data_IF_605193604068
#
_entry.id   IF_605193604068
#
_cell.length_a   1.000
_cell.length_b   1.000
_cell.length_c   1.000
_cell.angle_alpha   90.00
_cell.angle_beta   90.00
_cell.angle_gamma   90.00
#
_symmetry.space_group_name_H-M   'P 1'
#
loop_
_entity.id
_entity.type
_entity.pdbx_description
1 polymer ?
#
# COMPACT_ATOMS: atom_id res chain seq x y z
N UNK A 1 5.89 -19.03 10.34
CA UNK A 1 5.34 -17.63 10.65
C UNK A 1 6.13 -16.92 11.68
N UNK A 2 6.83 -15.64 11.17
CA UNK A 2 7.27 -14.76 12.79
C UNK A 2 5.77 -14.22 13.40
N UNK A 3 5.66 -15.02 14.74
CA UNK A 3 4.76 -14.18 15.35
C UNK A 3 5.25 -12.90 16.33
N UNK A 4 6.31 -12.84 15.37
CA UNK A 4 6.80 -11.41 16.15
C UNK A 4 7.70 -10.12 15.27
N UNK A 5 7.47 -9.25 15.12
CA UNK A 5 7.54 -8.06 14.32
C UNK A 5 9.29 -8.48 14.30
N UNK A 6 10.10 -7.84 15.48
CA UNK A 6 11.32 -8.20 15.50
C UNK A 6 12.30 -8.37 14.51
N UNK A 7 11.69 -10.04 14.74
CA UNK A 7 12.23 -11.52 14.10
C UNK A 7 12.13 -10.90 12.56
N UNK A 8 10.91 -10.40 12.07
CA UNK A 8 10.36 -10.99 10.59
C UNK A 8 11.21 -10.44 9.34
N UNK A 9 10.68 -10.60 8.42
CA UNK A 9 11.26 -9.80 6.91
C UNK A 9 10.81 -8.81 7.08
N UNK A 10 9.70 -8.40 7.19
CA UNK A 10 9.24 -6.99 7.73
C UNK A 10 10.40 -6.00 8.01
N UNK A 11 11.20 -6.09 9.26
CA UNK A 11 11.60 -5.84 9.83
C UNK A 11 12.77 -5.27 9.25
N UNK A 12 12.93 -6.09 8.57
CA UNK A 12 14.71 -6.48 7.84
C UNK A 12 14.64 -5.78 6.54
N UNK A 13 13.22 -5.29 5.78
CA UNK A 13 13.11 -4.81 4.57
C UNK A 13 12.47 -3.47 5.06
N UNK A 14 13.06 -2.66 6.22
CA UNK A 14 12.48 -1.02 6.72
C UNK A 14 13.58 -0.69 5.72
N UNK A 15 13.39 0.44 4.93
CA UNK A 15 14.05 1.69 4.14
C UNK A 15 13.67 3.04 4.69
N UNK A 16 15.15 3.97 4.84
CA UNK A 16 14.94 4.74 5.16
C UNK A 16 14.04 5.72 4.10
N UNK A 17 13.56 6.72 4.20
CA UNK A 17 12.80 8.06 3.44
C UNK A 17 13.48 8.64 2.35
N UNK A 18 14.79 8.75 2.39
CA UNK A 18 16.11 8.83 1.36
C UNK A 18 15.72 7.95 0.26
N UNK A 19 16.26 6.90 0.89
CA UNK A 19 16.06 5.46 -0.42
C UNK A 19 14.32 4.89 -0.97
N UNK A 20 13.82 5.76 -0.23
CA UNK A 20 12.02 5.48 -1.04
C UNK A 20 11.92 6.67 -1.80
N UNK A 21 12.51 7.96 -1.63
CA UNK A 21 12.17 8.93 -2.50
C UNK A 21 13.23 8.77 -3.81
N UNK A 22 13.96 8.32 -3.91
CA UNK A 22 14.53 7.64 -5.14
C UNK A 22 14.04 7.48 -6.44
N UNK A 23 13.53 8.44 -7.45
CA UNK A 23 13.26 7.98 -9.24
C UNK A 23 14.10 6.89 -9.48
N UNK A 24 13.93 5.88 -9.85
CA UNK A 24 15.00 4.68 -10.61
C UNK A 24 15.30 5.61 -11.89
N UNK A 25 16.46 5.04 -12.46
CA UNK A 25 17.28 5.33 -13.52
C UNK A 25 16.32 5.67 -14.76
N UNK A 26 16.11 4.35 -15.12
CA UNK A 26 15.05 4.60 -16.33
C UNK A 26 13.58 5.74 -16.40
N UNK A 27 13.11 6.20 -15.25
CA UNK A 27 11.95 6.95 -14.90
C UNK A 27 12.16 8.51 -14.90
N UNK A 28 14.02 8.21 -14.36
CA UNK A 28 14.46 9.51 -14.42
C UNK A 28 14.79 10.29 -15.76
N UNK A 29 15.17 9.63 -17.18
CA UNK A 29 15.98 9.55 -18.19
C UNK A 29 14.29 9.99 -19.08
N UNK A 30 13.04 9.56 -18.75
CA UNK A 30 12.15 9.82 -19.03
C UNK A 30 11.19 11.18 -18.75
N UNK A 31 12.16 11.66 -17.91
CA UNK A 31 11.87 13.26 -17.09
C UNK A 31 10.80 13.18 -15.98
N UNK A 32 10.73 12.02 -15.66
CA UNK A 32 9.88 12.11 -14.07
C UNK A 32 10.47 12.86 -13.26
N UNK A 33 10.19 13.25 -12.69
CA UNK A 33 10.65 14.61 -11.46
C UNK A 33 10.25 13.51 -10.52
N UNK A 34 10.75 13.88 -9.18
CA UNK A 34 10.51 13.25 -7.72
C UNK A 34 9.02 13.31 -7.32
N UNK A 35 8.28 14.54 -7.33
CA UNK A 35 7.36 15.24 -6.91
C UNK A 35 6.07 14.22 -8.13
N UNK A 36 6.46 14.12 -9.45
CA UNK A 36 5.55 13.42 -10.03
C UNK A 36 5.53 11.81 -9.46
N UNK A 37 6.71 11.04 -9.37
CA UNK A 37 6.48 9.82 -8.78
C UNK A 37 5.67 9.90 -7.64
N UNK A 38 6.23 10.82 -6.48
CA UNK A 38 4.94 11.03 -5.16
C UNK A 38 3.25 11.23 -5.90
N UNK A 39 2.95 11.66 -6.55
CA UNK A 39 1.82 11.99 -7.17
C UNK A 39 1.02 10.73 -7.64
N UNK A 40 2.00 9.84 -8.40
CA UNK A 40 1.98 8.82 -9.10
C UNK A 40 1.23 7.82 -8.09
N UNK A 41 2.01 7.59 -7.04
CA UNK A 41 2.06 6.68 -6.05
C UNK A 41 0.95 7.14 -4.88
N UNK A 42 0.80 8.64 -4.89
CA UNK A 42 -0.60 8.90 -4.38
C UNK A 42 -2.10 8.48 -4.89
N UNK A 43 -1.79 8.62 -6.28
CA UNK A 43 -3.28 8.19 -7.18
C UNK A 43 -3.60 7.26 -7.17
N UNK A 44 -1.78 5.80 -7.56
CA UNK A 44 -2.64 4.56 -7.78
C UNK A 44 -3.02 3.71 -6.16
N UNK A 45 -2.44 4.53 -5.17
CA UNK A 45 -3.07 4.48 -3.52
C UNK A 45 -4.39 4.50 -3.39
N UNK A 46 -4.95 5.71 -3.84
CA UNK A 46 -6.16 6.51 -4.39
C UNK A 46 -7.35 5.18 -5.27
N UNK A 47 -6.65 5.30 -6.24
CA UNK A 47 -7.68 3.89 -7.12
C UNK A 47 -7.34 2.55 -6.18
N UNK A 48 -6.35 1.87 -5.83
CA UNK A 48 -6.60 0.95 -4.54
C UNK A 48 -7.86 1.09 -3.89
N UNK A 49 -7.78 1.78 -3.13
CA UNK A 49 -8.53 2.16 -2.29
C UNK A 49 -10.33 1.65 -2.75
N UNK A 50 -10.39 3.21 -4.18
CA UNK A 50 -11.62 2.89 -4.47
C UNK A 50 -11.37 1.44 -5.08
N UNK A 51 -11.39 0.77 -5.52
CA UNK A 51 -11.57 -0.72 -6.35
C UNK A 51 -11.27 -1.70 -4.91
N UNK A 52 -10.90 -1.22 -4.11
CA UNK A 52 -11.22 -2.11 -2.57
C UNK A 52 -12.70 -2.16 -2.25
N UNK A 53 -13.08 -0.51 -2.35
CA UNK A 53 -14.55 -0.08 -1.53
C UNK A 53 -15.60 -0.82 -2.48
N UNK A 54 -15.32 -0.88 -3.93
CA UNK A 54 -16.23 -1.37 -4.65
C UNK A 54 -16.78 -3.10 -4.68
N UNK A 55 -15.15 -3.40 -4.27
CA UNK A 55 -15.21 -5.17 -4.25
C UNK A 55 -15.54 -5.29 -2.39
N UNK A 56 -15.63 -4.19 -1.44
CA UNK A 56 -16.24 -4.87 -0.23
C UNK A 56 -14.49 -5.25 0.17
N UNK A 57 -13.23 -5.04 -0.10
CA UNK A 57 -12.26 -5.87 0.39
C UNK A 57 -12.23 -4.75 2.23
N UNK A 58 -11.80 -5.30 3.11
CA UNK A 58 -11.45 -4.99 4.78
C UNK A 58 -9.98 -4.31 4.42
N UNK A 59 -10.18 -3.01 5.13
CA UNK A 59 -8.86 -2.27 5.08
C UNK A 59 -7.92 -2.87 5.46
N UNK A 60 -7.90 -3.95 6.26
CA UNK A 60 -6.14 -4.69 6.22
C UNK A 60 -5.63 -4.79 5.18
N UNK A 61 -6.07 -5.83 3.70
CA UNK A 61 -5.96 -6.11 2.75
C UNK A 61 -5.67 -4.74 1.77
N UNK A 62 -6.29 -3.85 2.05
CA UNK A 62 -5.99 -2.70 1.03
C UNK A 62 -4.38 -2.00 1.80
N UNK A 63 -4.26 -1.94 2.79
CA UNK A 63 -3.05 -1.43 3.83
C UNK A 63 -1.98 -2.11 2.95
N UNK A 64 -2.01 -3.76 3.20
CA UNK A 64 -1.09 -4.49 2.65
C UNK A 64 -0.52 -4.43 0.89
N UNK A 65 -1.75 -4.15 0.26
CA UNK A 65 -1.55 -3.84 -1.00
C UNK A 65 -1.63 -2.53 -1.44
N UNK A 66 -1.25 -1.48 -0.56
CA UNK A 66 -0.45 -0.09 -1.04
C UNK A 66 0.91 -0.55 -0.06
N UNK A 67 1.31 -1.24 0.64
CA UNK A 67 2.70 -1.56 0.81
C UNK A 67 3.35 -2.05 -0.01
N UNK A 68 2.82 -3.02 -0.85
CA UNK A 68 3.07 -4.55 -1.52
C UNK A 68 3.56 -3.28 -2.96
N UNK A 69 2.61 -2.41 -3.51
CA UNK A 69 2.80 -1.39 -4.58
C UNK A 69 3.83 -0.41 -4.48
N UNK A 70 4.07 0.05 -2.63
CA UNK A 70 5.53 0.92 -2.49
C UNK A 70 6.70 0.14 -2.99
N UNK A 71 6.77 -0.94 -2.20
CA UNK A 71 8.01 -1.88 -1.94
C UNK A 71 7.92 -2.39 -3.70
N UNK A 72 7.74 -2.35 -4.39
CA UNK A 72 7.92 -3.00 -6.34
C UNK A 72 8.35 -1.75 -6.37
N UNK A 73 7.82 -0.69 -6.34
CA UNK A 73 8.46 0.56 -7.27
C UNK A 73 9.50 1.16 -6.28
N UNK A 74 10.26 0.60 -5.03
CA UNK A 74 11.68 0.98 -4.37
C UNK A 74 12.69 0.41 -5.21
N UNK A 75 12.13 -0.69 -6.41
CA UNK A 75 12.94 -1.68 -7.00
C UNK A 75 12.84 -1.66 -8.61
N UNK A 76 12.05 -1.58 -8.65
CA UNK A 76 11.18 -1.41 -10.17
C UNK A 76 10.82 0.63 -10.91
N UNK A 77 11.13 0.08 -12.01
CA UNK A 77 10.64 1.26 -12.94
C UNK A 77 9.57 1.23 -12.75
N UNK A 78 8.66 2.84 -13.32
CA UNK A 78 6.82 2.75 -13.81
C UNK A 78 6.52 2.56 -14.92
N UNK A 79 8.00 2.69 -15.80
CA UNK A 79 7.99 2.29 -17.44
C UNK A 79 7.75 0.53 -17.65
N UNK A 80 8.78 0.31 -16.96
CA UNK A 80 8.81 -1.80 -16.99
C UNK A 80 7.12 -2.27 -15.91
N UNK A 81 6.25 -1.62 -15.01
CA UNK A 81 5.75 -2.09 -14.39
C UNK A 81 4.42 -1.07 -14.36
N UNK A 82 3.65 -1.08 -15.24
CA UNK A 82 2.87 0.11 -15.41
C UNK A 82 2.03 -0.17 -14.08
N UNK A 83 1.77 1.36 -13.32
CA UNK A 83 1.03 1.34 -12.29
C UNK A 83 -0.78 0.93 -12.56
N UNK A 84 -1.41 1.66 -13.37
CA UNK A 84 -2.26 1.09 -13.69
C UNK A 84 -2.59 -0.99 -13.99
N UNK A 85 -2.10 -1.18 -13.54
CA UNK A 85 -2.09 -2.88 -14.02
C UNK A 85 -1.48 -3.29 -12.45
N UNK A 86 -0.18 -3.02 -12.11
CA UNK A 86 0.44 -2.91 -10.87
C UNK A 86 -0.78 -3.43 -9.48
N UNK A 87 -1.19 -1.56 -9.91
CA UNK A 87 -2.38 -1.05 -8.66
C UNK A 87 -3.61 -2.37 -8.17
N UNK A 88 -3.82 -2.88 -9.40
CA UNK A 88 -4.79 -3.47 -8.91
C UNK A 88 -4.05 -5.34 -8.34
N UNK A 89 -3.37 -5.72 -9.54
CA UNK A 89 -2.75 -6.83 -8.74
C UNK A 89 -1.69 -6.97 -7.77
N UNK A 90 -1.89 -5.95 -6.98
CA UNK A 90 -0.89 -6.07 -5.61
C UNK A 90 -2.56 -6.05 -4.73
N UNK A 91 -3.88 -5.90 -5.41
CA UNK A 91 -4.81 -5.68 -4.58
C UNK A 91 -5.11 -7.12 -4.84
N UNK A 92 -5.23 -7.63 -5.50
CA UNK A 92 -5.41 -9.17 -5.66
C UNK A 92 -4.40 -10.77 -4.99
N UNK A 93 -3.18 -10.34 -5.20
CA UNK A 93 -1.87 -10.47 -4.29
C UNK A 93 -2.37 -10.54 -2.70
N UNK A 94 -2.32 -9.37 -1.98
CA UNK A 94 -2.89 -8.92 -0.75
C UNK A 94 -4.11 -9.69 -0.39
N UNK A 95 -5.22 -9.69 -1.57
CA UNK A 95 -6.36 -10.90 -1.06
C UNK A 95 -6.09 -12.28 -0.69
N UNK A 96 -5.36 -12.55 -1.56
CA UNK A 96 -4.44 -13.85 -1.50
C UNK A 96 -4.09 -14.20 0.03
N UNK A 97 -2.92 -13.05 0.59
CA UNK A 97 -1.89 -13.17 1.54
C UNK A 97 -2.50 -12.90 2.53
N UNK A 98 -4.32 -12.31 3.14
CA UNK A 98 -4.48 -12.11 4.21
C UNK A 98 -5.96 -12.84 4.18
N UNK A 99 -5.77 -13.90 3.28
CA UNK A 99 -6.66 -15.09 3.41
C UNK A 99 -7.71 -14.69 3.03
N UNK A 100 -8.27 -13.17 2.13
CA UNK A 100 -9.36 -12.62 1.73
C UNK A 100 -10.01 -13.34 0.05
N UNK A 101 -11.17 -14.18 -0.19
CA UNK A 101 -11.64 -14.95 -1.50
C UNK A 101 -11.76 -13.63 -2.28
N UNK A 102 -10.67 -13.53 -3.67
CA UNK A 102 -11.61 -12.58 -4.44
C UNK A 102 -10.97 -13.09 -5.93
N UNK A 103 -12.24 -13.45 -6.77
CA UNK A 103 -11.81 -13.92 -8.10
C UNK A 103 -11.12 -12.83 -8.76
N UNK A 104 -10.37 -12.89 -9.51
CA UNK A 104 -9.83 -12.40 -10.90
C UNK A 104 -10.19 -11.30 -11.44
N UNK A 105 -11.42 -12.19 -11.82
CA UNK A 105 -12.59 -11.97 -12.70
C UNK A 105 -14.08 -10.93 -12.38
N UNK A 106 -13.76 -10.99 -11.21
CA UNK A 106 -14.18 -9.42 -10.39
C UNK A 106 -13.54 -8.66 -10.03
N UNK A 107 -12.27 -8.23 -10.14
CA UNK A 107 -11.48 -7.86 -10.19
C UNK A 107 -10.93 -6.56 -11.85
N UNK A 108 -11.06 -7.75 -12.82
CA UNK A 108 -11.21 -7.23 -13.85
C UNK A 108 -12.48 -6.50 -14.36
N UNK A 109 -13.44 -6.74 -13.59
CA UNK A 109 -14.77 -6.24 -14.50
C UNK A 109 -14.62 -5.16 -13.47
N UNK A 110 -14.47 -4.66 -12.31
CA UNK A 110 -13.70 -3.40 -11.75
C UNK A 110 -13.31 -2.72 -12.49
N UNK A 111 -12.27 -3.04 -12.70
CA UNK A 111 -11.18 -2.35 -13.60
C UNK A 111 -11.99 -1.80 -14.93
N UNK A 112 -12.05 -1.98 -15.49
CA UNK A 112 -13.02 -2.38 -16.87
C UNK A 112 -14.13 -0.79 -16.70
N UNK A 113 -15.13 -1.18 -15.45
CA UNK A 113 -16.23 -0.25 -14.91
C UNK A 113 -15.60 1.66 -14.45
N UNK A 114 -14.50 1.40 -13.96
CA UNK A 114 -13.62 2.29 -12.96
C UNK A 114 -13.11 3.12 -14.07
N UNK A 115 -12.34 2.73 -15.18
CA UNK A 115 -11.78 2.81 -16.77
C UNK A 115 -12.17 2.44 -17.78
N UNK A 116 -13.45 3.16 -18.49
CA UNK A 116 -13.88 2.98 -19.78
C UNK A 116 -13.27 3.09 -20.43
N UNK A 117 -11.33 3.91 -20.82
CA UNK A 117 -10.75 3.85 -21.51
C UNK A 117 -10.27 2.52 -22.85
N UNK A 118 -10.20 2.66 -23.48
CA UNK A 118 -10.20 1.57 -24.96
C UNK A 118 -8.75 1.04 -24.96
N UNK A 119 -8.31 1.99 -24.62
CA UNK A 119 -6.65 1.84 -24.73
C UNK A 119 -6.46 0.43 -23.23
N UNK A 120 -7.05 0.51 -22.41
CA UNK A 120 -6.32 -0.09 -21.24
C UNK A 120 -7.46 -1.60 -20.63
N UNK A 121 -7.98 -2.46 -21.76
CA UNK A 121 -8.51 -3.59 -21.25
C UNK A 121 -7.66 -4.28 -20.87
N UNK A 122 -7.23 -5.06 -19.60
CA UNK A 122 -6.34 -5.90 -19.49
C UNK A 122 -7.81 -6.86 -19.02
N UNK A 123 -7.11 -8.48 -19.33
CA UNK A 123 -7.80 -9.29 -19.32
C UNK A 123 -6.93 -10.19 -17.26
N UNK A 124 -7.78 -11.31 -17.63
CA UNK A 124 -7.09 -12.08 -16.23
C UNK A 124 -5.88 -12.46 -16.72
N UNK A 125 -5.12 -13.03 -17.60
CA UNK A 125 -3.92 -13.31 -17.93
C UNK A 125 -2.79 -12.31 -17.79
N UNK A 126 -3.27 -10.85 -17.75
CA UNK A 126 -2.35 -9.99 -17.79
C UNK A 126 -2.09 -9.72 -15.45
N UNK A 127 -3.11 -9.86 -15.31
CA UNK A 127 -3.50 -9.87 -13.73
C UNK A 127 -2.15 -11.05 -13.09
N UNK A 128 -2.53 -12.26 -13.98
CA UNK A 128 -1.57 -13.58 -13.61
C UNK A 128 -0.10 -13.39 -14.03
N UNK A 129 0.31 -13.05 -14.89
CA UNK A 129 0.95 -12.75 -15.54
C UNK A 129 1.99 -11.72 -14.07
N UNK A 130 1.51 -10.46 -14.06
CA UNK A 130 1.88 -9.11 -13.36
C UNK A 130 2.34 -9.41 -12.07
N UNK A 131 1.18 -10.58 -11.25
CA UNK A 131 1.69 -10.86 -10.39
C UNK A 131 2.74 -11.86 -9.98
N UNK A 132 3.21 -12.72 -10.70
CA UNK A 132 4.30 -13.44 -10.64
C UNK A 132 5.66 -11.79 -10.70
N UNK A 133 5.36 -11.58 -11.64
CA UNK A 133 6.35 -10.58 -11.59
C UNK A 133 6.41 -9.58 -10.18
N UNK A 134 5.66 -9.32 -9.59
CA UNK A 134 5.11 -8.80 -8.32
C UNK A 134 5.86 -9.30 -7.12
N UNK A 135 5.57 -10.67 -7.37
CA UNK A 135 5.96 -11.36 -6.44
C UNK A 135 7.50 -11.60 -6.45
N UNK A 136 8.32 -11.67 -7.38
CA UNK A 136 9.54 -11.52 -7.62
C UNK A 136 10.31 -10.50 -7.55
N UNK A 137 9.52 -9.19 -7.68
CA UNK A 137 9.96 -7.97 -7.14
C UNK A 137 10.25 -7.56 -5.38
N UNK A 138 9.01 -8.08 -4.99
CA UNK A 138 9.01 -8.32 -3.56
C UNK A 138 10.11 -9.66 -2.72
N UNK A 139 10.83 -10.26 -2.98
CA UNK A 139 11.39 -11.28 -2.71
C UNK A 139 10.69 -12.44 -2.20
N UNK A 140 9.24 -12.49 -2.37
CA UNK A 140 8.06 -13.32 -1.88
C UNK A 140 7.71 -13.10 -0.53
N UNK A 141 8.41 -11.44 0.10
CA UNK A 141 8.02 -11.00 1.58
C UNK A 141 6.72 -10.53 1.70
N UNK A 142 5.90 -11.49 1.78
CA UNK A 142 4.44 -11.51 1.60
C UNK A 142 3.77 -10.81 3.16
N UNK A 143 4.36 -10.89 4.48
CA UNK A 143 3.96 -11.02 5.57
C UNK A 143 4.15 -9.20 5.84
N UNK A 144 3.13 -8.85 5.86
CA UNK A 144 2.83 -7.27 6.58
C UNK A 144 2.24 -7.20 7.80
N UNK A 145 2.93 -6.86 8.63
CA UNK A 145 2.49 -6.45 10.04
C UNK A 145 1.46 -5.00 9.78
N UNK A 146 0.34 -4.93 10.40
CA UNK A 146 -0.54 -3.44 10.64
C UNK A 146 -0.39 -3.06 11.62
N UNK A 147 -0.42 -1.92 12.25
CA UNK A 147 -0.55 -1.04 13.65
C UNK A 147 -1.81 -1.38 14.30
N UNK A 148 -2.99 -2.04 13.09
CA UNK A 148 -4.51 -1.79 13.50
C UNK A 148 -4.98 -3.08 14.68
N UNK A 149 -4.05 -3.62 15.42
CA UNK A 149 -4.35 -4.70 16.66
C UNK A 149 -3.85 -3.82 17.92
N UNK A 150 -3.06 -2.93 17.69
CA UNK A 150 -2.08 -1.96 18.81
C UNK A 150 -2.76 -0.56 18.72
N UNK A 151 -3.32 -0.38 18.36
CA UNK A 151 -4.29 1.13 18.03
C UNK A 151 -5.31 1.47 18.79
N UNK A 152 -6.30 0.64 19.17
CA UNK A 152 -7.00 0.71 19.87
C UNK A 152 -6.33 0.36 21.76
N UNK A 153 -5.92 -0.07 22.09
CA UNK A 153 -5.34 0.23 23.26
C UNK A 153 -4.32 1.25 23.20
N UNK A 154 -3.54 1.54 22.10
CA UNK A 154 -3.10 3.04 22.49
C UNK A 154 -3.74 4.38 22.44
N UNK A 155 -4.91 4.48 21.53
CA UNK A 155 -5.94 5.51 21.71
C UNK A 155 -7.17 5.31 23.19
N UNK A 156 -6.90 4.57 24.09
CA UNK A 156 -7.50 4.23 24.98
C UNK A 156 -6.48 5.02 26.26
N UNK A 157 -5.09 4.62 25.76
CA UNK A 157 -4.18 4.94 26.88
C UNK A 157 -3.83 6.45 26.63
N UNK A 158 -4.40 7.15 25.56
CA UNK A 158 -3.88 8.42 25.34
C UNK A 158 -5.65 9.23 25.51
N UNK A 159 -6.40 8.77 26.04
CA UNK A 159 -7.50 9.26 26.12
C UNK A 159 -8.26 9.71 25.39
N UNK A 160 -8.14 9.18 23.83
CA UNK A 160 -9.04 9.14 22.67
C UNK A 160 -10.11 8.71 22.47
N UNK A 161 -11.22 8.89 22.96
CA UNK A 161 -12.35 8.17 23.10
C UNK A 161 -13.36 7.51 21.85
N UNK A 162 -13.09 8.59 21.04
CA UNK A 162 -13.50 8.67 19.48
C UNK A 162 -13.17 7.54 18.56
N UNK A 163 -13.56 6.24 18.78
CA UNK A 163 -13.32 5.42 17.42
C UNK A 163 -13.98 5.79 16.03
N UNK A 164 -14.82 6.56 15.47
CA UNK A 164 -15.47 7.10 14.75
C UNK A 164 -14.68 7.58 13.41
N UNK A 165 -13.54 8.44 13.86
CA UNK A 165 -12.72 9.11 13.50
C UNK A 165 -11.34 8.21 12.85
N UNK A 166 -11.40 6.77 13.28
CA UNK A 166 -10.54 5.82 13.11
C UNK A 166 -10.51 5.54 11.66
N UNK A 167 -10.99 5.36 10.74
CA UNK A 167 -11.23 5.11 9.54
C UNK A 167 -11.01 6.55 8.77
N UNK A 168 -11.25 7.82 8.84
CA UNK A 168 -10.96 8.76 8.45
C UNK A 168 -9.54 8.84 8.42
N UNK A 169 -9.03 9.05 10.00
CA UNK A 169 -7.78 9.19 10.46
C UNK A 169 -6.61 8.32 9.19
N UNK A 170 -7.00 6.86 9.63
CA UNK A 170 -6.43 5.96 8.98
C UNK A 170 -6.13 6.20 7.61
N UNK A 171 -7.35 6.52 6.70
CA UNK A 171 -6.97 7.36 5.30
C UNK A 171 -6.53 8.27 5.04
N UNK A 172 -6.40 9.54 6.23
CA UNK A 172 -5.84 10.75 6.32
C UNK A 172 -4.12 10.58 6.81
N UNK A 173 -3.87 9.43 7.12
CA UNK A 173 -2.63 8.70 8.00
C UNK A 173 -1.91 8.02 6.72
N UNK A 174 -2.87 7.13 5.89
CA UNK A 174 -2.18 6.90 4.65
C UNK A 174 -1.67 7.51 3.61
N UNK A 175 -2.24 8.56 3.51
CA UNK A 175 -1.71 9.97 2.74
C UNK A 175 -0.67 10.75 3.64
N UNK A 176 -0.85 10.54 5.24
CA UNK A 176 0.30 11.57 5.80
C UNK A 176 1.91 10.29 5.86
N UNK A 177 1.17 8.73 6.31
CA UNK A 177 2.54 7.98 6.26
C UNK A 177 2.97 8.16 4.44
N UNK A 178 2.07 8.62 3.87
CA UNK A 178 3.18 8.55 2.40
C UNK A 178 4.41 9.24 2.84
N UNK A 179 5.16 9.57 3.85
CA UNK A 179 6.59 10.17 3.79
C UNK A 179 7.13 8.95 4.31
N UNK A 180 6.32 8.52 4.97
CA UNK A 180 7.68 7.72 6.69
C UNK A 180 6.57 6.31 6.61
N UNK A 181 7.54 4.90 5.88
CA UNK A 181 7.50 3.92 6.44
C UNK A 181 8.34 3.80 7.81
N UNK A 182 8.35 4.34 8.51
CA UNK A 182 9.06 3.98 9.78
C UNK A 182 8.26 3.55 10.94
N UNK A 183 8.76 2.01 11.00
CA UNK A 183 8.62 1.47 12.17
C UNK A 183 7.34 1.34 12.95
N UNK A 184 6.42 0.38 13.74
CA UNK A 184 5.17 0.02 14.95
C UNK A 184 5.84 1.59 15.30
N UNK A 185 6.71 2.13 16.02
CA UNK A 185 7.10 2.92 17.31
C UNK A 185 6.80 4.28 16.35
N UNK A 186 7.43 4.61 15.60
CA UNK A 186 7.41 6.11 14.92
C UNK A 186 5.52 6.63 14.57
N UNK A 187 4.91 5.93 14.49
CA UNK A 187 3.39 6.17 14.50
C UNK A 187 2.48 5.86 16.40
N UNK A 188 3.03 5.14 16.91
CA UNK A 188 2.89 5.68 18.50
C UNK A 188 3.56 6.97 18.89
N UNK A 189 4.78 7.30 18.27
CA UNK A 189 5.56 8.67 18.77
C UNK A 189 5.08 9.57 18.23
N UNK A 190 4.66 9.81 16.48
CA UNK A 190 4.30 10.52 15.87
C UNK A 190 2.68 11.19 16.82
N UNK A 191 1.59 10.35 17.44
CA UNK A 191 0.71 9.98 17.66
C UNK A 191 0.66 10.78 19.43
N UNK A 192 2.07 10.70 20.28
CA UNK A 192 2.30 11.06 21.13
C UNK A 192 2.69 12.59 21.16
N UNK A 193 3.48 13.15 20.02
CA UNK A 193 3.85 14.29 19.42
C UNK A 193 2.77 15.09 18.79
N UNK A 194 1.66 14.44 18.39
CA UNK A 194 0.35 15.36 18.03
C UNK A 194 -0.78 15.47 19.19
N UNK A 195 -0.49 14.69 19.82
CA UNK A 195 -1.62 14.92 21.26
C UNK A 195 -0.64 15.89 22.31
N UNK A 196 0.57 16.19 22.26
CA UNK A 196 1.33 16.82 23.04
C UNK A 196 1.52 18.25 22.66
N UNK A 197 1.31 18.76 21.49
CA UNK A 197 0.81 19.87 20.75
C UNK A 197 -0.36 20.87 20.52
N UNK A 198 -1.33 20.19 21.15
CA UNK A 198 -2.49 20.70 21.52
C UNK A 198 -3.09 21.25 22.93
N UNK A 199 -1.96 20.61 23.78
CA UNK A 199 -1.49 21.09 24.98
C UNK A 199 -0.54 22.08 25.21
#
# INVERSE_FOLDING_TARGET
MASNFWTSSHYKELKDPEEINVVHPLDAQRGISVEDFRLIKLHMSNYISKLAQHIKIRQRVVATAVTYMRRVYTRKSLTEYEPRLVAPTCLYLACKAEESVVHAKILVFYIKKLYADEKFRYEIKDILEMEMKILEALNFYLVVFHPYRSLPEFLQDSGISDTRDLSTTLTGWTSSLHIRLTSFHSLAFTLLLFTKRKT
#
